data_IF_887225263710
#
_entry.id   IF_887225263710
#
_cell.length_a   1.000
_cell.length_b   1.000
_cell.length_c   1.000
_cell.angle_alpha   90.00
_cell.angle_beta   90.00
_cell.angle_gamma   90.00
#
_symmetry.space_group_name_H-M   'P 1'
#
loop_
_entity.id
_entity.type
_entity.pdbx_description
1 polymer ?
#
# COMPACT_ATOMS: atom_id res chain seq x y z
N UNK A 1 17.89 -41.35 -21.30
CA UNK A 1 18.68 -40.11 -20.61
C UNK A 1 18.29 -38.22 -21.40
N UNK A 2 18.21 -37.56 -20.87
CA UNK A 2 18.01 -36.30 -21.52
C UNK A 2 18.59 -35.31 -21.02
N UNK A 3 18.37 -34.07 -21.82
CA UNK A 3 19.51 -33.30 -21.82
C UNK A 3 19.69 -32.62 -20.61
N UNK A 4 18.61 -32.44 -19.87
CA UNK A 4 18.51 -31.83 -18.20
C UNK A 4 18.98 -32.58 -17.49
N UNK A 5 19.35 -33.81 -17.54
CA UNK A 5 20.11 -34.85 -16.32
C UNK A 5 22.19 -34.49 -16.68
N UNK A 6 22.06 -33.95 -18.16
CA UNK A 6 23.26 -33.71 -18.25
C UNK A 6 23.77 -32.22 -17.79
N UNK A 7 22.96 -31.25 -17.93
CA UNK A 7 22.78 -29.87 -17.20
C UNK A 7 23.44 -30.20 -15.67
N UNK A 8 22.86 -30.90 -15.12
CA UNK A 8 22.45 -30.46 -13.82
C UNK A 8 23.71 -31.70 -13.24
N UNK A 9 24.28 -32.88 -13.90
CA UNK A 9 25.55 -33.61 -13.63
C UNK A 9 26.66 -32.77 -13.92
N UNK A 10 26.84 -31.51 -15.05
CA UNK A 10 27.99 -30.99 -15.08
C UNK A 10 28.42 -29.69 -14.22
N UNK A 11 27.15 -29.07 -13.37
CA UNK A 11 26.82 -28.50 -12.62
C UNK A 11 27.25 -28.88 -11.23
N UNK A 12 26.79 -30.17 -11.17
CA UNK A 12 27.26 -30.65 -9.38
C UNK A 12 28.46 -31.13 -9.55
N UNK A 13 29.46 -30.85 -10.45
CA UNK A 13 31.02 -31.47 -11.19
C UNK A 13 31.87 -30.66 -10.68
N UNK A 14 31.38 -29.28 -11.15
CA UNK A 14 32.20 -27.77 -10.78
C UNK A 14 32.19 -27.44 -9.27
N UNK A 15 30.83 -27.65 -8.77
CA UNK A 15 30.79 -27.26 -7.71
C UNK A 15 31.71 -28.42 -6.36
N UNK A 16 32.40 -29.05 -6.86
CA UNK A 16 33.19 -29.96 -5.71
C UNK A 16 34.38 -30.15 -6.52
N UNK A 17 35.09 -29.33 -6.49
CA UNK A 17 36.50 -28.93 -6.98
C UNK A 17 37.06 -28.52 -6.42
N UNK A 18 36.32 -27.07 -5.61
CA UNK A 18 36.98 -26.19 -4.74
C UNK A 18 38.33 -26.73 -3.66
N UNK A 19 39.46 -26.44 -3.92
CA UNK A 19 40.55 -27.28 -2.93
C UNK A 19 40.25 -27.39 -1.66
N UNK A 20 40.50 -28.06 -1.14
CA UNK A 20 40.80 -27.99 0.80
C UNK A 20 42.41 -27.36 0.76
N UNK A 21 42.52 -26.35 2.35
CA UNK A 21 43.81 -25.94 2.48
C UNK A 21 43.45 -25.20 3.89
N UNK A 22 43.59 -26.28 5.39
CA UNK A 22 43.59 -25.98 6.74
C UNK A 22 44.29 -25.52 7.07
N UNK A 23 44.64 -24.20 7.53
CA UNK A 23 46.37 -23.78 8.12
C UNK A 23 45.68 -22.99 9.96
N UNK A 24 46.59 -23.40 10.46
CA UNK A 24 46.35 -23.40 11.94
C UNK A 24 46.60 -22.18 12.66
N UNK A 25 45.55 -21.90 13.40
CA UNK A 25 45.37 -19.99 14.11
C UNK A 25 47.02 -20.02 14.62
N UNK A 26 47.74 -18.76 14.73
CA UNK A 26 48.58 -18.56 15.57
C UNK A 26 47.68 -18.51 17.14
N UNK A 27 48.26 -18.43 18.45
CA UNK A 27 47.92 -18.23 19.44
C UNK A 27 47.23 -17.25 19.92
N UNK A 28 46.44 -16.73 20.95
CA UNK A 28 45.87 -15.61 21.26
C UNK A 28 47.04 -14.93 22.55
N UNK A 29 47.09 -13.81 22.26
CA UNK A 29 47.82 -12.94 23.35
C UNK A 29 46.74 -12.22 24.28
N UNK A 30 47.10 -12.52 25.38
CA UNK A 30 46.34 -12.02 26.89
C UNK A 30 46.35 -10.58 26.75
N UNK A 31 45.34 -9.59 27.30
CA UNK A 31 45.43 -8.27 27.44
C UNK A 31 46.59 -7.77 28.56
N UNK A 32 47.39 -6.75 28.75
CA UNK A 32 47.49 -6.45 29.77
C UNK A 32 46.91 -5.73 29.94
N UNK A 33 46.95 -4.88 31.64
CA UNK A 33 45.71 -4.23 32.75
C UNK A 33 46.33 -3.25 32.48
N UNK A 34 45.28 -2.09 33.07
CA UNK A 34 45.57 -0.51 33.50
C UNK A 34 46.24 0.10 32.64
N UNK A 35 45.71 1.77 32.52
CA UNK A 35 44.50 2.61 33.34
C UNK A 35 44.27 4.18 32.60
N UNK A 36 43.02 4.37 32.53
CA UNK A 36 42.51 5.54 32.85
C UNK A 36 43.13 7.12 32.06
N UNK A 37 42.10 7.55 31.33
CA UNK A 37 41.78 8.57 31.36
C UNK A 37 41.33 9.14 30.06
N UNK A 38 40.27 10.23 30.06
CA UNK A 38 39.15 10.37 28.86
C UNK A 38 39.73 11.76 27.94
N UNK A 39 39.21 11.99 26.63
CA UNK A 39 38.52 11.53 25.88
C UNK A 39 37.69 12.38 24.84
N UNK A 40 38.59 12.39 23.79
CA UNK A 40 38.15 13.47 22.53
C UNK A 40 38.29 12.62 21.40
N UNK A 41 37.36 12.68 21.00
CA UNK A 41 37.38 12.04 18.90
C UNK A 41 37.80 13.26 18.08
N UNK A 42 38.66 12.56 17.52
CA UNK A 42 39.15 12.86 16.07
C UNK A 42 39.65 12.28 15.30
N UNK A 43 39.11 11.71 13.84
CA UNK A 43 39.42 10.65 12.97
C UNK A 43 38.72 11.72 11.65
N UNK A 44 39.97 11.68 10.51
CA UNK A 44 39.45 12.23 9.42
C UNK A 44 39.67 11.51 8.13
N UNK A 45 38.76 11.85 7.28
CA UNK A 45 39.03 10.86 5.44
C UNK A 45 38.46 9.46 5.91
N UNK A 46 38.16 9.00 4.99
CA UNK A 46 37.48 9.32 3.42
C UNK A 46 37.76 8.15 2.67
N UNK A 47 36.66 8.13 1.15
CA UNK A 47 35.47 8.77 0.94
C UNK A 47 35.02 8.04 0.03
N UNK A 48 33.67 7.98 -0.12
CA UNK A 48 32.84 7.22 -1.02
C UNK A 48 32.34 5.73 -1.82
N UNK A 49 31.34 5.36 -1.59
CA UNK A 49 30.36 4.65 -2.52
C UNK A 49 29.38 4.07 -2.35
N UNK A 50 28.09 4.75 -2.79
CA UNK A 50 26.77 4.43 -2.31
C UNK A 50 26.09 3.01 -2.34
N UNK A 51 25.30 2.52 -0.86
CA UNK A 51 24.83 1.37 -0.91
C UNK A 51 24.06 1.93 0.36
N UNK A 52 22.67 2.48 -0.04
CA UNK A 52 21.90 2.33 1.28
C UNK A 52 20.92 1.32 1.33
N UNK A 53 21.33 0.16 1.85
CA UNK A 53 20.00 -1.18 2.07
C UNK A 53 20.01 -0.61 3.75
N UNK A 54 19.03 0.22 3.60
CA UNK A 54 17.78 0.44 4.83
C UNK A 54 17.54 -1.08 4.92
N UNK A 55 17.76 -0.96 6.14
CA UNK A 55 17.94 -2.53 6.64
C UNK A 55 16.19 -1.92 7.65
N UNK A 56 15.02 -1.37 7.15
CA UNK A 56 14.15 -1.24 8.40
C UNK A 56 13.50 -2.45 8.89
N UNK A 57 14.30 -2.74 10.24
CA UNK A 57 13.43 -3.52 11.18
C UNK A 57 12.52 -3.79 11.38
N UNK A 58 11.64 -5.10 12.25
CA UNK A 58 10.25 -5.51 11.98
C UNK A 58 9.97 -4.20 13.84
N UNK A 59 9.09 -3.12 12.78
CA UNK A 59 8.00 -2.63 13.49
C UNK A 59 6.95 -2.23 12.99
N UNK A 60 5.75 -3.14 13.76
CA UNK A 60 4.47 -2.83 12.67
C UNK A 60 3.43 -1.90 12.61
N UNK A 61 4.46 -0.66 12.32
CA UNK A 61 3.72 0.18 12.10
C UNK A 61 3.00 0.53 11.42
N UNK A 62 0.98 0.47 11.54
CA UNK A 62 0.20 1.02 10.58
C UNK A 62 0.62 1.77 9.52
N UNK A 63 0.96 1.46 8.30
CA UNK A 63 1.17 2.22 7.17
C UNK A 63 0.11 3.11 7.08
N UNK A 64 0.19 4.40 7.60
CA UNK A 64 -0.17 5.29 7.53
C UNK A 64 -0.42 6.46 6.45
N UNK A 65 0.59 6.20 5.20
CA UNK A 65 0.80 6.42 4.15
C UNK A 65 0.78 5.48 3.15
N UNK A 66 0.37 5.65 2.17
CA UNK A 66 0.04 4.81 1.12
C UNK A 66 0.60 4.71 -0.14
N UNK A 67 0.73 4.19 -1.01
CA UNK A 67 2.12 3.62 -1.77
C UNK A 67 1.10 3.67 -3.11
N UNK A 68 1.80 3.58 -4.57
CA UNK A 68 0.93 3.52 -5.99
C UNK A 68 0.84 2.07 -5.67
N UNK A 69 1.06 0.89 -5.34
CA UNK A 69 0.88 -0.33 -5.23
C UNK A 69 -0.44 -0.16 -4.03
N UNK A 70 -0.42 -0.03 -3.57
CA UNK A 70 -1.31 0.15 -1.89
C UNK A 70 -1.89 1.55 -1.33
N UNK A 71 -2.34 2.59 -2.50
CA UNK A 71 -2.57 3.82 -1.79
C UNK A 71 -3.90 4.10 -0.40
N UNK A 72 -3.69 5.22 0.15
CA UNK A 72 -4.43 5.33 1.54
C UNK A 72 -5.76 5.87 1.00
N UNK A 73 -7.39 5.41 1.45
CA UNK A 73 -8.01 6.16 1.42
C UNK A 73 -8.47 7.39 2.68
N UNK A 74 -9.07 8.21 2.01
CA UNK A 74 -9.53 8.98 2.72
C UNK A 74 -10.67 9.33 3.67
N UNK A 75 -11.09 9.76 4.76
CA UNK A 75 -12.28 9.67 5.44
C UNK A 75 -12.97 10.79 4.96
N UNK A 76 -14.08 10.45 4.63
CA UNK A 76 -15.54 11.65 4.57
C UNK A 76 -15.75 12.95 6.18
N UNK A 77 -15.34 13.53 6.47
CA UNK A 77 -15.71 14.36 7.80
C UNK A 77 -16.68 14.14 7.95
N UNK A 78 -17.05 14.26 9.40
CA UNK A 78 -18.59 13.82 10.05
C UNK A 78 -19.66 15.36 9.60
N UNK A 79 -18.77 16.62 9.54
CA UNK A 79 -19.47 17.97 8.81
C UNK A 79 -20.01 17.32 7.89
N UNK A 80 -19.81 16.75 6.78
CA UNK A 80 -19.73 15.85 5.20
C UNK A 80 -20.63 14.61 4.93
N UNK A 81 -20.52 14.34 5.72
CA UNK A 81 -21.40 12.76 5.69
C UNK A 81 -23.04 13.03 5.14
N UNK A 82 -23.87 13.67 5.45
CA UNK A 82 -24.95 14.68 5.36
C UNK A 82 -24.87 14.77 3.50
N UNK A 83 -24.02 15.47 3.25
CA UNK A 83 -24.15 15.49 1.60
C UNK A 83 -23.26 14.74 1.24
N UNK A 84 -22.42 13.75 1.83
CA UNK A 84 -21.94 12.66 0.98
C UNK A 84 -23.09 11.00 1.07
N UNK A 85 -24.56 11.09 1.80
CA UNK A 85 -25.15 10.64 1.70
C UNK A 85 -25.71 10.65 0.42
N UNK A 86 -25.99 11.62 -0.72
CA UNK A 86 -26.72 11.72 -1.94
C UNK A 86 -25.63 10.44 -3.33
N UNK A 87 -24.10 10.29 -2.60
CA UNK A 87 -23.45 9.10 -3.41
C UNK A 87 -23.75 7.58 -2.87
N UNK A 88 -24.30 7.34 -1.63
CA UNK A 88 -24.41 5.89 -1.30
C UNK A 88 -25.53 5.34 -1.95
N UNK A 89 -25.19 4.04 -1.84
CA UNK A 89 -26.76 3.41 -2.61
C UNK A 89 -28.13 3.94 -2.13
N UNK A 90 -29.57 4.30 -2.40
CA UNK A 90 -30.38 4.87 -2.12
C UNK A 90 -31.04 3.51 -1.02
N UNK A 91 -31.07 2.24 -0.71
CA UNK A 91 -31.58 1.37 -0.35
C UNK A 91 -30.84 1.15 0.94
N UNK A 92 -29.38 1.60 1.00
CA UNK A 92 -28.39 0.89 2.40
C UNK A 92 -28.52 2.70 2.69
N UNK A 93 -28.23 3.37 2.19
CA UNK A 93 -28.16 5.20 2.62
C UNK A 93 -28.68 5.33 4.15
N UNK A 94 -29.91 4.94 4.69
CA UNK A 94 -30.27 5.67 5.97
C UNK A 94 -29.31 4.67 7.16
N UNK A 95 -29.09 3.43 6.92
CA UNK A 95 -28.02 2.65 8.04
C UNK A 95 -26.82 3.23 7.57
N UNK A 96 -26.19 3.04 6.10
CA UNK A 96 -24.75 3.76 6.43
C UNK A 96 -24.90 5.40 7.21
N UNK A 97 -25.46 5.81 6.50
CA UNK A 97 -25.26 7.33 7.62
C UNK A 97 -25.23 7.25 8.97
N UNK A 98 -26.58 6.40 9.39
CA UNK A 98 -26.55 6.35 10.95
C UNK A 98 -25.23 5.76 11.96
N UNK A 99 -24.81 4.62 11.15
CA UNK A 99 -23.30 4.19 10.87
C UNK A 99 -21.83 5.43 11.12
N UNK A 100 -22.22 5.58 10.32
CA UNK A 100 -21.10 6.62 10.05
C UNK A 100 -20.93 7.82 10.96
N UNK A 101 -22.07 8.65 11.40
CA UNK A 101 -22.81 9.29 12.31
C UNK A 101 -22.31 9.06 13.72
N UNK A 102 -22.55 7.98 14.19
CA UNK A 102 -22.59 6.84 15.33
C UNK A 102 -20.74 6.89 15.28
N UNK A 103 -19.87 7.00 14.05
CA UNK A 103 -18.67 6.43 13.98
C UNK A 103 -18.45 5.00 14.39
N UNK A 104 -19.16 4.21 13.95
CA UNK A 104 -19.16 2.48 14.07
C UNK A 104 -18.50 2.00 12.84
N UNK A 105 -19.40 2.83 11.59
CA UNK A 105 -18.42 2.30 10.09
C UNK A 105 -18.18 3.80 9.83
N UNK A 106 -16.74 4.14 9.61
CA UNK A 106 -17.23 5.65 8.88
C UNK A 106 -16.95 5.48 7.12
N UNK A 107 -17.24 6.46 6.62
CA UNK A 107 -17.11 6.41 5.21
C UNK A 107 -15.82 7.15 4.71
N UNK A 108 -15.47 6.37 3.27
CA UNK A 108 -14.18 6.70 3.03
C UNK A 108 -14.61 7.32 1.59
N UNK A 109 -13.91 9.09 1.46
CA UNK A 109 -14.27 9.61 0.57
C UNK A 109 -13.50 8.99 -1.02
N UNK A 110 -13.88 9.40 -1.93
CA UNK A 110 -12.57 8.97 -3.25
C UNK A 110 -13.21 10.17 -4.14
N UNK A 111 -12.70 10.41 -5.11
CA UNK A 111 -13.38 11.31 -6.16
C UNK A 111 -12.73 10.75 -7.55
N UNK A 112 -13.66 10.73 -8.56
CA UNK A 112 -13.65 10.02 -9.91
C UNK A 112 -13.41 11.41 -10.51
N UNK A 113 -12.91 11.22 -11.82
CA UNK A 113 -12.70 12.17 -13.36
C UNK A 113 -12.08 11.51 -14.41
N UNK A 114 -11.83 12.04 -15.89
CA UNK A 114 -11.86 11.44 -16.60
C UNK A 114 -10.17 12.08 -16.81
N UNK A 115 -9.56 11.42 -17.08
CA UNK A 115 -8.08 11.89 -17.29
C UNK A 115 -7.58 12.74 -18.40
N UNK A 116 -8.40 12.28 -19.72
CA UNK A 116 -8.76 13.00 -21.62
C UNK A 116 -10.02 12.67 -22.31
N UNK A 117 -9.69 13.71 -22.88
CA UNK A 117 -11.26 13.97 -23.55
C UNK A 117 -11.84 13.21 -23.97
N UNK A 118 -11.52 11.71 -24.27
CA UNK A 118 -12.34 10.42 -24.63
C UNK A 118 -12.13 9.57 -23.71
N UNK A 119 -11.75 10.00 -22.48
CA UNK A 119 -11.87 9.31 -21.30
C UNK A 119 -13.37 9.46 -20.42
N UNK A 120 -13.77 8.32 -19.21
CA UNK A 120 -14.92 8.22 -18.91
C UNK A 120 -15.46 7.10 -18.82
N UNK A 121 -16.91 7.13 -18.93
CA UNK A 121 -17.70 5.91 -18.72
C UNK A 121 -18.49 5.69 -17.56
N UNK A 122 -19.23 4.45 -17.46
CA UNK A 122 -20.17 4.37 -16.34
C UNK A 122 -19.25 3.46 -15.40
N UNK A 123 -18.86 3.45 -14.14
CA UNK A 123 -18.39 3.21 -13.32
C UNK A 123 -19.00 2.29 -11.94
N UNK A 124 -18.83 1.46 -11.25
CA UNK A 124 -19.94 1.42 -9.89
C UNK A 124 -18.45 0.54 -8.86
N UNK A 125 -18.40 1.15 -7.95
CA UNK A 125 -17.53 1.02 -6.59
C UNK A 125 -17.85 -0.46 -5.66
N UNK A 126 -17.31 -1.50 -5.58
CA UNK A 126 -17.40 -2.20 -4.30
C UNK A 126 -16.69 -2.52 -3.53
N UNK A 127 -16.74 -1.86 -2.21
CA UNK A 127 -16.30 -2.02 -0.56
C UNK A 127 -17.09 -3.14 0.31
N UNK A 128 -16.28 -4.60 0.29
CA UNK A 128 -16.74 -5.17 0.92
C UNK A 128 -17.82 -5.60 0.04
N UNK A 129 -18.87 -5.68 1.15
CA UNK A 129 -20.08 -6.63 0.58
C UNK A 129 -21.19 -4.98 -0.11
N UNK A 130 -21.02 -3.86 0.09
CA UNK A 130 -21.40 -2.72 -0.54
C UNK A 130 -20.98 -2.82 -2.03
N UNK A 131 -22.28 -2.22 -2.65
CA UNK A 131 -22.16 -1.69 -3.85
C UNK A 131 -22.77 -0.47 -4.44
N UNK A 132 -21.71 0.01 -4.72
CA UNK A 132 -21.97 1.97 -4.86
C UNK A 132 -23.15 2.30 -6.29
N UNK A 133 -24.61 2.93 -6.43
CA UNK A 133 -24.49 3.63 -7.47
C UNK A 133 -23.83 3.46 -8.63
N UNK A 134 -24.20 3.28 -9.60
CA UNK A 134 -23.94 3.65 -11.17
C UNK A 134 -23.38 5.33 -11.06
N UNK A 135 -22.27 5.71 -11.78
CA UNK A 135 -21.95 6.72 -11.73
C UNK A 135 -21.20 6.83 -12.94
N UNK A 136 -21.61 7.91 -13.92
CA UNK A 136 -20.97 8.48 -15.01
C UNK A 136 -19.96 8.95 -14.97
N UNK A 137 -18.73 8.70 -15.83
CA UNK A 137 -17.47 9.90 -14.97
C UNK A 137 -17.68 10.39 -16.78
N UNK A 138 -18.07 11.34 -16.83
CA UNK A 138 -18.14 12.22 -17.71
C UNK A 138 -17.51 13.73 -17.78
N UNK A 139 -18.26 14.80 -17.19
CA UNK A 139 -17.18 16.03 -17.58
C UNK A 139 -17.08 16.40 -15.88
N UNK A 140 -16.30 16.68 -15.32
CA UNK A 140 -15.90 17.19 -13.58
C UNK A 140 -15.14 16.17 -13.05
N UNK A 141 -15.28 16.60 -11.59
CA UNK A 141 -15.07 15.56 -11.04
C UNK A 141 -16.27 15.41 -10.19
N UNK A 142 -16.31 14.22 -9.59
CA UNK A 142 -17.59 13.31 -8.90
C UNK A 142 -16.90 12.70 -7.54
N UNK A 143 -17.33 13.64 -6.72
CA UNK A 143 -17.17 12.77 -5.29
C UNK A 143 -17.81 12.24 -4.66
N UNK A 144 -17.43 10.58 -4.57
CA UNK A 144 -18.47 9.76 -4.05
C UNK A 144 -17.91 8.91 -2.41
N UNK A 145 -19.01 8.54 -2.26
CA UNK A 145 -18.81 8.04 -0.57
C UNK A 145 -19.12 6.54 -0.69
N UNK A 146 -18.12 5.69 0.19
CA UNK A 146 -18.33 4.36 0.63
C UNK A 146 -17.95 3.94 1.50
N UNK A 147 -18.33 2.89 2.45
CA UNK A 147 -18.21 2.42 3.24
C UNK A 147 -16.67 1.92 3.25
N UNK A 148 -15.58 1.65 4.37
CA UNK A 148 -14.24 0.93 4.23
C UNK A 148 -14.99 -0.36 3.14
N UNK A 149 -14.08 -0.84 2.88
CA UNK A 149 -14.20 -2.44 1.96
C UNK A 149 -13.86 -3.27 3.25
N UNK A 150 -13.56 -3.67 4.80
CA UNK A 150 -13.31 -4.19 6.04
C UNK A 150 -13.60 -3.54 7.23
N UNK A 151 -13.70 -4.40 8.17
CA UNK A 151 -13.60 -3.41 9.45
C UNK A 151 -12.50 -2.38 9.73
N UNK A 152 -13.10 -1.45 10.41
CA UNK A 152 -12.20 -0.09 10.30
C UNK A 152 -10.87 -0.62 10.98
N UNK A 153 -10.79 -1.25 12.02
CA UNK A 153 -9.66 -1.61 12.96
C UNK A 153 -8.76 -2.46 11.98
N UNK A 154 -9.09 -2.65 10.82
CA UNK A 154 -8.07 -3.33 10.33
C UNK A 154 -7.04 -2.98 9.53
N UNK A 155 -7.54 -1.47 9.26
CA UNK A 155 -6.58 -0.74 8.50
C UNK A 155 -6.37 -0.96 7.09
N UNK A 156 -7.27 -2.04 6.50
CA UNK A 156 -6.87 -2.09 4.91
C UNK A 156 -7.84 -2.95 4.37
N UNK A 157 -7.79 -3.30 2.99
CA UNK A 157 -9.05 -4.01 2.61
C UNK A 157 -8.67 -4.01 0.69
N UNK A 158 -9.56 -4.31 -0.06
CA UNK A 158 -9.63 -3.94 -1.39
C UNK A 158 -11.15 -3.10 -2.09
N UNK A 159 -10.64 -2.13 -2.48
CA UNK A 159 -12.04 -1.51 -3.40
C UNK A 159 -11.72 -2.41 -4.87
N UNK A 160 -12.79 -2.79 -5.27
CA UNK A 160 -13.01 -2.59 -6.73
C UNK A 160 -14.02 -2.02 -7.21
N UNK A 161 -13.67 -1.67 -8.87
CA UNK A 161 -14.17 -0.65 -9.49
C UNK A 161 -14.90 -1.45 -10.83
N UNK A 162 -15.61 -1.24 -11.03
CA UNK A 162 -16.25 -2.51 -11.79
C UNK A 162 -17.47 -1.32 -13.24
N UNK A 163 -17.88 -1.79 -14.46
CA UNK A 163 -18.35 -1.11 -14.95
C UNK A 163 -17.86 -0.83 -16.55
N UNK A 164 -17.66 -0.04 -17.60
CA UNK A 164 -17.16 -0.04 -18.95
C UNK A 164 -16.59 1.55 -18.85
N UNK A 165 -15.29 1.57 -18.25
CA UNK A 165 -14.95 2.86 -18.17
C UNK A 165 -13.18 3.08 -18.55
N UNK A 166 -12.50 4.03 -19.33
CA UNK A 166 -11.09 3.97 -19.26
C UNK A 166 -10.77 5.52 -18.94
N UNK A 167 -9.33 5.60 -18.82
CA UNK A 167 -8.55 6.71 -18.47
C UNK A 167 -9.63 7.61 -17.38
N UNK A 168 -10.25 6.60 -16.31
CA UNK A 168 -10.50 7.40 -15.17
C UNK A 168 -9.65 7.36 -13.72
N UNK A 169 -8.91 8.73 -13.47
CA UNK A 169 -8.78 9.16 -12.32
C UNK A 169 -9.52 8.59 -11.39
N UNK A 170 -8.73 8.06 -9.88
CA UNK A 170 -9.12 7.71 -8.35
C UNK A 170 -8.50 8.92 -7.59
N UNK A 171 -9.14 9.88 -7.50
CA UNK A 171 -8.15 10.16 -6.22
C UNK A 171 -8.33 9.42 -5.12
N UNK A 172 -6.98 8.49 -4.92
CA UNK A 172 -6.46 8.25 -3.50
C UNK A 172 -5.56 9.13 -3.07
N UNK A 173 -4.77 8.56 -2.22
CA UNK A 173 -2.97 8.99 -1.68
C UNK A 173 -2.31 8.01 -1.85
N UNK A 174 -1.19 7.98 -2.75
CA UNK A 174 -1.32 8.37 -3.82
C UNK A 174 -3.03 8.16 -4.78
N UNK A 175 -2.91 9.24 -6.03
CA UNK A 175 -4.38 8.68 -6.78
C UNK A 175 -3.56 7.91 -7.88
N UNK A 176 -4.72 7.32 -8.63
CA UNK A 176 -4.46 5.80 -9.87
C UNK A 176 -5.28 6.89 -10.76
N UNK A 177 -5.04 6.08 -11.96
CA UNK A 177 -5.70 6.29 -13.56
C UNK A 177 -6.21 4.85 -13.43
N UNK A 178 -7.56 4.44 -14.08
CA UNK A 178 -7.73 3.27 -14.07
C UNK A 178 -8.61 2.93 -15.35
N UNK A 179 -8.59 1.74 -15.99
CA UNK A 179 -9.26 1.59 -17.01
C UNK A 179 -9.72 0.44 -16.49
N UNK A 180 -11.16 -0.08 -17.02
CA UNK A 180 -11.94 -1.17 -16.75
C UNK A 180 -12.68 -1.52 -17.76
N UNK A 181 -12.46 -1.21 -18.85
CA UNK A 181 -13.34 -1.70 -20.35
C UNK A 181 -12.96 -3.43 -20.86
N UNK A 182 -11.95 -3.69 -20.37
CA UNK A 182 -12.06 -5.36 -20.60
C UNK A 182 -12.31 -6.18 -18.97
N UNK A 183 -12.19 -5.75 -18.01
CA UNK A 183 -12.15 -6.25 -16.63
C UNK A 183 -12.20 -5.40 -15.59
N UNK A 184 -13.08 -5.58 -14.47
CA UNK A 184 -13.07 -5.31 -12.99
C UNK A 184 -11.64 -4.65 -12.61
N UNK A 185 -11.30 -3.34 -12.11
CA UNK A 185 -9.81 -3.41 -11.56
C UNK A 185 -10.23 -3.03 -10.18
N UNK A 186 -8.89 -4.11 -9.38
CA UNK A 186 -9.49 -4.18 -7.82
C UNK A 186 -7.62 -3.33 -7.49
N UNK A 187 -8.27 -2.43 -6.49
CA UNK A 187 -7.19 -1.86 -5.52
C UNK A 187 -7.10 -2.19 -4.54
N UNK A 188 -6.12 -2.84 -3.95
CA UNK A 188 -5.89 -2.75 -2.07
C UNK A 188 -5.73 -1.59 -1.98
N UNK A 189 -5.84 -1.23 -0.73
CA UNK A 189 -6.23 0.16 -0.30
C UNK A 189 -5.90 -0.24 1.15
N UNK A 190 -4.89 1.09 1.86
CA UNK A 190 -4.94 1.30 3.40
C UNK A 190 -5.67 2.62 3.95
N UNK A 191 -5.77 2.86 5.18
CA UNK A 191 -5.87 3.66 6.00
C UNK A 191 -5.25 3.67 8.14
N UNK A 192 -5.69 5.35 8.13
CA UNK A 192 -5.48 5.40 9.51
C UNK A 192 -6.71 4.80 10.25
N UNK A 193 -6.02 4.27 11.21
CA UNK A 193 -7.25 3.72 11.96
C UNK A 193 -7.21 4.49 13.20
N UNK A 194 -6.17 5.72 13.68
CA UNK A 194 -6.45 6.08 15.05
C UNK A 194 -7.02 7.15 14.88
N UNK A 195 -8.38 7.20 14.18
CA UNK A 195 -9.55 8.49 14.27
C UNK A 195 -10.62 8.15 13.13
N UNK A 196 -11.95 7.12 13.66
CA UNK A 196 -12.16 7.06 13.06
C UNK A 196 -13.63 8.29 12.42
N UNK A 197 -13.57 8.90 12.90
CA UNK A 197 -13.95 10.06 12.62
C UNK A 197 -13.78 11.46 12.30
N UNK A 198 -12.43 11.34 11.78
CA UNK A 198 -11.96 12.86 11.52
C UNK A 198 -11.16 13.67 12.52
N UNK A 199 -11.72 13.57 13.93
CA UNK A 199 -10.98 14.43 14.40
C UNK A 199 -9.56 14.36 14.69
#
# INVERSE_FOLDING_TARGET
MSDNERAILERQTEARAGNPGAAVPPPAAAPPRSAVSPGVIAALGGVVAAGVVAGTLLLGGAEKTGTVERPALTLVKASDIDKASGTVAPEEKDKVVEEAKACRAPLASMRLSRTTPKGGGMVRIRAGNYLSPAFTVADGPIVVAVPFPGPYEAGKGEIVIEGAAKDVFVQLSPGLTVDTTEAVKRIPVIWDTSKPCGA
#
